data_IF_070465756056
#
_entry.id   IF_070465756056
#
_cell.length_a   1.000
_cell.length_b   1.000
_cell.length_c   1.000
_cell.angle_alpha   90.00
_cell.angle_beta   90.00
_cell.angle_gamma   90.00
#
_symmetry.space_group_name_H-M   'P 1'
#
loop_
_entity.id
_entity.type
_entity.pdbx_description
1 polymer ?
#
# COMPACT_ATOMS: atom_id res chain seq x y z
N UNK A 1 10.74 10.27 12.48
CA UNK A 1 9.53 10.90 12.31
C UNK A 1 8.81 11.63 13.64
N UNK A 2 8.06 12.49 13.84
CA UNK A 2 7.00 13.02 15.08
C UNK A 2 5.69 12.72 14.45
N UNK A 3 4.64 12.49 15.37
CA UNK A 3 3.19 12.15 15.32
C UNK A 3 2.62 12.66 16.45
N UNK A 4 2.05 14.10 16.73
CA UNK A 4 1.86 14.89 17.65
C UNK A 4 2.85 15.12 18.62
N UNK A 5 2.07 14.19 19.49
CA UNK A 5 3.27 14.43 21.16
C UNK A 5 4.57 12.75 20.99
N UNK A 6 4.60 12.27 20.10
CA UNK A 6 5.24 11.02 20.50
C UNK A 6 6.19 10.99 19.21
N UNK A 7 7.18 9.81 19.09
CA UNK A 7 8.37 10.16 18.66
C UNK A 7 8.69 8.64 17.77
N UNK A 8 8.35 8.46 16.29
CA UNK A 8 8.34 7.02 15.70
C UNK A 8 10.09 7.13 15.42
N UNK A 9 10.19 6.02 16.48
CA UNK A 9 11.86 5.06 16.13
C UNK A 9 11.68 3.56 16.21
N UNK A 10 12.91 3.51 15.51
CA UNK A 10 13.27 1.83 15.55
C UNK A 10 13.56 1.86 16.26
N UNK A 11 14.47 2.52 17.42
CA UNK A 11 14.64 1.91 18.68
C UNK A 11 13.62 1.32 19.74
N UNK A 12 12.52 2.07 19.34
CA UNK A 12 11.52 1.00 19.98
C UNK A 12 11.45 -0.34 19.77
N UNK A 13 11.83 -0.85 18.59
CA UNK A 13 11.96 -2.33 17.91
C UNK A 13 12.83 -3.46 18.50
N UNK A 14 13.83 -1.96 18.50
CA UNK A 14 15.62 -2.90 18.65
C UNK A 14 15.04 -3.31 20.00
N UNK A 15 14.68 -2.45 21.02
CA UNK A 15 13.99 -2.89 22.63
C UNK A 15 13.13 -3.62 22.60
N UNK A 16 12.05 -4.01 22.28
CA UNK A 16 11.47 -5.24 22.06
C UNK A 16 11.62 -6.26 22.07
N UNK A 17 12.70 -6.58 20.50
CA UNK A 17 13.71 -7.69 20.27
C UNK A 17 14.50 -8.09 21.64
N UNK A 18 14.91 -6.97 21.99
CA UNK A 18 16.07 -7.23 23.61
C UNK A 18 15.23 -7.86 24.84
N UNK A 19 13.58 -7.47 25.17
CA UNK A 19 13.02 -7.09 26.17
C UNK A 19 11.59 -8.03 26.62
N UNK A 20 11.46 -8.66 25.53
CA UNK A 20 10.34 -9.23 25.20
C UNK A 20 10.74 -10.99 24.13
N UNK A 21 10.37 -12.27 25.06
CA UNK A 21 10.39 -12.77 24.60
C UNK A 21 10.12 -13.37 22.99
N UNK A 22 10.97 -13.75 21.46
CA UNK A 22 10.59 -13.91 20.55
C UNK A 22 9.61 -14.70 20.21
N UNK A 23 8.93 -15.69 21.17
CA UNK A 23 8.07 -16.28 20.77
C UNK A 23 6.51 -15.98 20.84
N UNK A 24 6.63 -14.27 21.65
CA UNK A 24 5.41 -13.62 21.49
C UNK A 24 5.31 -12.17 20.34
N UNK A 25 6.36 -12.31 19.90
CA UNK A 25 6.40 -11.13 18.61
C UNK A 25 7.56 -11.69 17.32
N UNK A 26 7.82 -12.68 17.53
CA UNK A 26 8.40 -13.24 16.05
C UNK A 26 9.28 -12.42 15.29
N UNK A 27 9.46 -11.45 16.04
CA UNK A 27 11.05 -10.73 15.34
C UNK A 27 12.31 -11.35 15.60
N UNK A 28 13.15 -10.62 14.94
CA UNK A 28 14.77 -11.13 15.21
C UNK A 28 15.23 -10.01 14.65
N UNK A 29 16.80 -9.80 15.12
CA UNK A 29 17.67 -8.60 14.46
C UNK A 29 17.70 -8.10 12.96
N UNK A 30 17.76 -9.15 12.38
CA UNK A 30 17.80 -9.31 11.02
C UNK A 30 16.08 -8.23 10.08
N UNK A 31 15.14 -8.41 10.35
CA UNK A 31 13.79 -7.98 10.16
C UNK A 31 14.32 -6.60 10.65
N UNK A 32 15.18 -5.87 11.31
CA UNK A 32 14.65 -4.47 11.42
C UNK A 32 16.12 -4.01 10.83
N UNK A 33 16.46 -4.52 9.79
CA UNK A 33 18.00 -3.96 9.61
C UNK A 33 17.88 -2.99 8.27
N UNK A 34 18.26 -2.04 8.53
CA UNK A 34 17.65 -0.65 7.58
C UNK A 34 18.56 -0.73 6.11
N UNK A 35 19.57 -1.35 5.91
CA UNK A 35 19.84 -1.66 4.79
C UNK A 35 19.41 -2.29 3.71
N UNK A 36 18.62 -3.43 4.40
CA UNK A 36 17.79 -4.54 3.45
C UNK A 36 16.64 -4.06 3.37
N UNK A 37 16.12 -2.77 2.30
CA UNK A 37 15.29 -2.25 2.17
C UNK A 37 14.50 -2.86 1.17
N UNK A 38 14.61 -4.12 0.55
CA UNK A 38 13.85 -4.76 -0.25
C UNK A 38 12.86 -5.63 0.40
N UNK A 39 13.33 -5.76 1.66
CA UNK A 39 12.85 -7.17 2.35
C UNK A 39 10.97 -7.09 2.78
N UNK A 40 10.45 -7.24 1.50
CA UNK A 40 8.86 -6.93 2.02
C UNK A 40 8.25 -8.14 3.09
N UNK A 41 9.05 -8.94 3.25
CA UNK A 41 8.77 -10.26 4.53
C UNK A 41 8.97 -9.45 5.86
N UNK A 42 10.32 -9.34 5.54
CA UNK A 42 9.93 -8.41 7.21
C UNK A 42 9.56 -6.84 7.13
N UNK A 43 9.39 -6.26 6.51
CA UNK A 43 7.87 -5.25 6.72
C UNK A 43 6.65 -5.59 7.13
N UNK A 44 6.24 -7.23 6.39
CA UNK A 44 5.05 -7.70 7.17
C UNK A 44 5.18 -7.90 8.45
N UNK A 45 6.05 -8.89 8.56
CA UNK A 45 6.33 -9.25 9.80
C UNK A 45 6.53 -8.29 11.31
N UNK A 46 7.18 -7.48 10.96
CA UNK A 46 6.92 -5.83 11.72
C UNK A 46 5.95 -5.55 12.02
N UNK A 47 4.81 -5.15 11.16
CA UNK A 47 3.49 -4.94 11.24
C UNK A 47 2.47 -6.01 11.20
N UNK A 48 2.81 -6.86 12.00
CA UNK A 48 2.15 -8.02 12.46
C UNK A 48 1.58 -7.73 14.14
N UNK A 49 -0.26 -7.88 14.46
CA UNK A 49 -0.61 -7.90 15.30
C UNK A 49 0.26 -8.00 16.85
N UNK A 50 1.24 -9.40 16.73
CA UNK A 50 1.69 -10.12 17.54
C UNK A 50 2.80 -8.98 18.01
N UNK A 51 3.32 -7.88 17.11
CA UNK A 51 4.24 -6.94 17.23
C UNK A 51 3.91 -6.04 17.98
N UNK A 52 2.72 -5.28 17.18
CA UNK A 52 1.90 -4.17 17.55
C UNK A 52 1.31 -4.63 19.07
N UNK A 53 1.08 -5.65 19.74
CA UNK A 53 0.26 -5.82 20.89
C UNK A 53 1.52 -6.11 22.22
N UNK A 54 2.76 -6.41 21.38
CA UNK A 54 3.59 -6.63 22.52
C UNK A 54 4.43 -4.79 22.56
N UNK A 55 4.51 -4.02 21.36
CA UNK A 55 4.94 -3.07 21.52
C UNK A 55 4.07 -2.01 23.00
N UNK A 56 3.21 -2.45 23.14
CA UNK A 56 2.42 -1.08 24.42
C UNK A 56 2.99 -1.85 26.12
N UNK A 57 3.94 -2.64 25.69
CA UNK A 57 5.17 -2.81 27.12
C UNK A 57 6.33 -2.03 26.93
N UNK A 58 6.47 -1.28 25.41
CA UNK A 58 7.54 -0.71 25.19
C UNK A 58 7.01 1.22 25.98
N UNK A 59 8.08 1.72 26.28
CA UNK A 59 7.68 3.28 27.07
C UNK A 59 8.10 3.77 25.71
N UNK A 60 7.02 5.05 25.64
CA UNK A 60 7.38 6.10 24.68
C UNK A 60 7.15 5.56 23.19
N UNK A 61 6.41 3.79 22.80
CA UNK A 61 6.24 3.60 21.39
C UNK A 61 4.76 3.75 20.97
N UNK A 62 3.65 4.41 21.29
CA UNK A 62 2.75 5.05 21.39
C UNK A 62 2.73 5.38 19.33
N UNK A 63 3.67 6.61 19.09
CA UNK A 63 4.28 6.84 17.85
C UNK A 63 4.56 5.93 16.70
N UNK A 64 5.11 5.06 17.15
CA UNK A 64 5.70 3.62 16.42
C UNK A 64 4.57 2.64 16.15
N UNK A 65 3.57 2.42 16.85
CA UNK A 65 2.58 1.68 17.09
C UNK A 65 1.68 2.31 16.28
N UNK A 66 1.08 3.65 16.25
CA UNK A 66 0.66 4.27 15.14
C UNK A 66 1.02 3.89 13.40
N UNK A 67 2.06 4.50 13.78
CA UNK A 67 2.90 3.77 12.42
C UNK A 67 2.48 2.75 11.85
N UNK A 68 2.89 1.56 12.39
CA UNK A 68 2.66 0.45 12.08
C UNK A 68 1.16 0.22 11.82
N UNK A 69 0.52 0.24 12.53
CA UNK A 69 -1.28 -0.20 12.61
C UNK A 69 -1.36 0.58 11.13
N UNK A 70 -1.10 1.75 10.29
CA UNK A 70 -1.11 2.56 9.17
C UNK A 70 -0.67 1.49 8.21
N UNK A 71 0.43 0.73 7.80
CA UNK A 71 1.34 0.28 7.05
C UNK A 71 0.19 -0.95 6.98
N UNK A 72 0.15 -1.58 8.44
CA UNK A 72 -0.89 -2.82 8.68
C UNK A 72 -1.82 -2.15 7.91
N UNK A 73 -2.90 -1.22 7.72
CA UNK A 73 -3.96 -1.22 7.23
C UNK A 73 -3.52 -1.35 5.54
N UNK A 74 -2.55 -0.84 5.26
CA UNK A 74 -2.46 -0.48 3.68
C UNK A 74 -2.20 -1.95 3.28
N UNK A 75 -1.47 -2.89 3.95
CA UNK A 75 -1.49 -4.42 3.66
C UNK A 75 -2.45 -5.45 3.44
N UNK A 76 -3.46 -5.21 4.26
CA UNK A 76 -4.78 -5.23 4.29
C UNK A 76 -5.39 -4.91 3.07
N UNK A 77 -5.28 -3.59 3.16
CA UNK A 77 -6.40 -3.10 2.24
C UNK A 77 -5.82 -3.88 0.85
N UNK A 78 -4.61 -4.07 0.56
CA UNK A 78 -3.81 -4.26 -1.03
C UNK A 78 -3.61 -5.55 -1.24
N UNK A 79 -2.80 -6.10 -0.38
CA UNK A 79 -2.25 -7.45 -0.22
C UNK A 79 -2.48 -8.46 0.33
N UNK A 80 -3.60 -8.29 1.50
CA UNK A 80 -4.13 -9.56 1.76
C UNK A 80 -5.54 -10.14 0.91
N UNK A 81 -5.35 -11.22 0.84
CA UNK A 81 -6.35 -12.30 0.02
C UNK A 81 -7.67 -12.42 0.58
N UNK A 82 -7.55 -12.39 1.66
CA UNK A 82 -8.73 -12.67 2.45
C UNK A 82 -9.93 -11.77 2.89
N UNK A 83 -8.78 -10.74 2.89
CA UNK A 83 -10.41 -9.38 3.41
C UNK A 83 -11.02 -8.80 2.07
N UNK A 84 -12.20 -9.06 2.62
CA UNK A 84 -13.41 -8.42 2.27
C UNK A 84 -13.15 -7.10 1.33
N UNK A 85 -14.08 -6.80 0.29
CA UNK A 85 -14.08 -6.01 -0.20
C UNK A 85 -14.50 -4.03 0.01
N UNK A 86 -15.46 -4.50 1.21
CA UNK A 86 -16.03 -3.36 2.32
C UNK A 86 -15.14 -3.52 3.08
N UNK A 87 -14.02 -4.51 3.92
CA UNK A 87 -12.56 -3.95 4.90
C UNK A 87 -11.83 -3.40 4.09
N UNK A 88 -11.44 -3.80 3.09
CA UNK A 88 -10.79 -3.33 2.08
C UNK A 88 -10.64 -1.51 1.87
N UNK A 89 -11.62 -1.08 1.87
CA UNK A 89 -12.75 0.44 1.62
C UNK A 89 -11.94 0.88 2.98
N UNK A 90 -12.31 0.19 4.33
CA UNK A 90 -12.01 0.94 5.71
C UNK A 90 -10.48 1.20 5.29
N UNK A 91 -9.79 0.06 5.10
CA UNK A 91 -8.39 -0.31 5.61
C UNK A 91 -7.68 0.78 4.73
N UNK A 92 -8.06 0.88 3.70
CA UNK A 92 -7.58 2.00 2.16
C UNK A 92 -7.70 3.47 2.95
N UNK A 93 -9.31 4.15 3.38
CA UNK A 93 -9.36 5.41 3.97
C UNK A 93 -8.94 5.47 5.43
N UNK A 94 -8.39 4.49 6.20
CA UNK A 94 -8.04 4.85 7.60
C UNK A 94 -6.94 5.57 7.51
N UNK A 95 -6.12 5.10 6.49
CA UNK A 95 -4.13 5.59 6.77
C UNK A 95 -4.70 6.97 5.61
N UNK A 96 -5.21 7.32 5.02
CA UNK A 96 -5.90 8.53 4.17
C UNK A 96 -6.27 9.63 5.49
N UNK A 97 -6.77 9.52 6.16
CA UNK A 97 -7.66 10.35 6.93
C UNK A 97 -6.30 10.83 8.35
N UNK A 98 -5.83 9.42 8.61
CA UNK A 98 -4.69 9.71 9.79
C UNK A 98 -3.62 10.66 8.96
N UNK A 99 -2.90 10.14 7.78
CA UNK A 99 -2.00 11.02 7.27
C UNK A 99 -2.65 12.34 7.05
N UNK A 100 -3.52 12.92 6.47
CA UNK A 100 -4.16 14.51 6.50
C UNK A 100 -3.93 14.91 7.45
N UNK A 101 -4.68 14.39 8.59
CA UNK A 101 -4.72 15.01 10.05
C UNK A 101 -2.81 15.26 10.29
N UNK A 102 -2.10 14.19 10.27
CA UNK A 102 -0.53 14.50 10.45
C UNK A 102 -0.05 15.52 9.50
N UNK A 103 -0.30 15.79 8.92
CA UNK A 103 0.25 16.52 7.24
C UNK A 103 -0.17 17.67 7.88
N UNK A 104 -1.54 17.71 8.13
CA UNK A 104 -1.76 19.38 8.57
C UNK A 104 -1.42 19.73 9.77
N UNK A 105 -1.10 18.95 10.39
CA UNK A 105 -0.59 19.75 11.83
C UNK A 105 1.35 19.78 11.77
N UNK A 106 1.64 18.99 11.13
CA UNK A 106 3.37 19.46 10.92
C UNK A 106 3.24 20.38 10.18
N UNK A 107 2.41 20.59 8.87
CA UNK A 107 2.42 21.54 7.96
C UNK A 107 2.09 23.32 8.57
N UNK A 108 0.94 23.07 9.62
CA UNK A 108 0.74 24.34 10.70
C UNK A 108 1.81 24.71 12.18
N UNK A 109 2.51 23.75 12.29
CA UNK A 109 3.78 23.88 13.23
C UNK A 109 4.95 24.60 12.87
N UNK A 110 5.26 25.61 13.53
CA UNK A 110 6.47 26.26 13.43
C UNK A 110 7.46 25.11 13.43
N UNK A 111 8.44 25.52 12.79
CA UNK A 111 10.08 24.46 12.43
C UNK A 111 10.78 24.24 13.93
N UNK A 112 10.80 25.83 14.86
CA UNK A 112 11.30 25.54 15.96
C UNK A 112 10.67 24.65 16.93
N UNK A 113 9.29 25.07 17.17
CA UNK A 113 8.48 24.13 17.78
C UNK A 113 9.08 22.80 17.73
N UNK A 114 8.80 22.06 16.49
CA UNK A 114 8.99 20.77 16.08
C UNK A 114 10.24 19.92 16.56
N UNK A 115 11.43 20.64 16.18
CA UNK A 115 12.97 20.50 16.67
C UNK A 115 12.59 20.09 18.19
N UNK A 116 12.28 21.63 18.64
CA UNK A 116 12.39 21.20 20.47
C UNK A 116 11.44 19.88 20.74
N UNK A 117 10.58 19.56 20.21
CA UNK A 117 9.61 18.69 20.41
C UNK A 117 9.97 17.05 20.33
N UNK A 118 11.08 17.23 19.51
CA UNK A 118 11.82 16.06 18.71
C UNK A 118 12.55 15.71 20.22
N UNK A 119 13.34 16.82 20.52
CA UNK A 119 14.68 17.08 21.67
C UNK A 119 13.55 16.42 23.09
N UNK A 120 12.62 16.86 23.30
CA UNK A 120 11.84 16.49 24.37
C UNK A 120 11.92 14.92 24.48
N UNK A 121 11.46 14.18 23.16
CA UNK A 121 10.80 13.02 23.32
C UNK A 121 11.59 11.92 22.70
N UNK A 122 13.37 12.17 22.37
CA UNK A 122 14.22 11.12 21.97
C UNK A 122 15.00 11.67 22.97
N UNK A 123 16.08 12.85 23.38
CA UNK A 123 16.91 13.12 24.00
C UNK A 123 18.12 13.61 23.10
N UNK A 124 17.90 13.18 22.02
CA UNK A 124 18.89 13.17 20.65
C UNK A 124 18.21 15.55 20.82
N UNK A 125 20.47 15.97 20.44
CA UNK A 125 20.18 17.25 20.02
C UNK A 125 20.53 17.04 18.49
N UNK A 126 19.82 17.01 17.77
CA UNK A 126 19.87 17.53 15.96
C UNK A 126 20.65 18.45 15.87
N UNK A 127 21.80 18.59 15.80
CA UNK A 127 22.82 19.36 15.78
C UNK A 127 22.59 20.01 13.94
N UNK A 128 21.71 18.86 12.82
CA UNK A 128 21.20 19.33 12.13
C UNK A 128 20.08 20.36 11.48
N UNK A 129 19.97 20.84 10.67
CA UNK A 129 18.76 21.40 10.57
C UNK A 129 17.99 20.85 9.91
N UNK A 130 17.25 20.48 10.43
CA UNK A 130 15.63 19.22 10.39
C UNK A 130 15.13 20.18 8.78
N UNK A 131 14.28 19.86 7.59
CA UNK A 131 13.73 20.33 7.05
C UNK A 131 11.81 19.61 7.55
N UNK A 132 11.08 20.40 7.64
CA UNK A 132 10.15 20.29 7.91
C UNK A 132 9.38 18.81 7.15
N UNK A 133 9.79 18.40 5.71
CA UNK A 133 9.37 17.18 5.47
C UNK A 133 10.02 15.93 6.23
N UNK A 134 10.74 15.74 6.29
CA UNK A 134 11.18 14.87 7.70
C UNK A 134 10.75 14.51 8.90
N UNK A 135 9.65 15.11 9.22
CA UNK A 135 9.06 15.08 10.60
C UNK A 135 7.85 14.33 10.04
N UNK A 136 7.55 14.34 8.62
CA UNK A 136 6.54 13.27 7.97
C UNK A 136 7.10 12.63 6.98
N UNK A 137 6.28 11.18 6.40
CA UNK A 137 6.58 10.19 5.61
C UNK A 137 6.68 10.81 4.01
N UNK A 138 7.09 10.57 3.11
CA UNK A 138 7.50 11.33 1.90
C UNK A 138 6.36 11.30 1.30
N UNK A 139 6.54 12.45 0.62
CA UNK A 139 5.25 13.12 -0.30
C UNK A 139 4.69 11.78 -1.28
N UNK A 140 5.92 11.25 -1.79
CA UNK A 140 4.99 10.00 -3.14
C UNK A 140 4.39 8.97 -1.80
N UNK A 141 5.18 8.72 -0.79
CA UNK A 141 4.31 7.95 0.24
C UNK A 141 2.63 8.42 0.45
N UNK A 142 2.83 9.78 0.48
CA UNK A 142 1.55 10.03 0.88
C UNK A 142 0.29 9.95 -0.02
N UNK A 143 0.68 10.78 -0.96
CA UNK A 143 0.22 10.63 -2.22
C UNK A 143 -0.07 8.84 -3.10
N UNK A 144 0.62 8.24 -2.92
CA UNK A 144 0.21 7.05 -3.28
C UNK A 144 -0.93 6.48 -2.53
N UNK A 145 -0.33 6.45 -0.84
CA UNK A 145 -2.01 6.56 -0.03
C UNK A 145 -2.98 6.86 -0.69
N UNK A 146 -2.99 7.98 -1.01
CA UNK A 146 -4.17 8.88 -1.44
C UNK A 146 -5.06 8.65 -2.98
N UNK A 147 -3.70 8.57 -3.70
CA UNK A 147 -4.36 7.80 -5.00
C UNK A 147 -5.11 6.32 -4.65
N UNK A 148 -4.14 5.26 -4.27
CA UNK A 148 -4.60 4.10 -3.93
C UNK A 148 -6.25 3.61 -3.48
N UNK A 149 -6.36 4.83 -2.52
CA UNK A 149 -7.31 5.13 -1.96
C UNK A 149 -8.93 5.17 -2.86
N UNK A 150 -8.43 6.66 -3.31
CA UNK A 150 -9.77 6.89 -4.44
C UNK A 150 -9.87 6.27 -5.47
N UNK A 151 -8.67 5.32 -5.96
CA UNK A 151 -8.82 4.37 -7.27
C UNK A 151 -9.45 2.69 -6.88
N UNK A 152 -9.69 2.80 -5.30
CA UNK A 152 -10.25 1.53 -5.09
C UNK A 152 -11.88 1.89 -4.68
N UNK A 153 -11.73 3.17 -4.35
CA UNK A 153 -13.34 3.71 -4.09
C UNK A 153 -13.82 3.27 -5.14
N UNK A 154 -13.55 4.49 -6.64
CA UNK A 154 -13.61 4.19 -7.49
C UNK A 154 -14.15 2.53 -8.28
N UNK A 155 -13.42 2.17 -8.27
CA UNK A 155 -13.56 0.90 -8.67
C UNK A 155 -14.98 0.36 -8.29
N UNK A 156 -15.26 0.30 -7.02
CA UNK A 156 -16.02 -0.33 -5.87
C UNK A 156 -17.38 0.64 -6.45
N UNK A 157 -17.05 1.57 -6.96
CA UNK A 157 -18.82 2.65 -7.19
C UNK A 157 -19.11 1.80 -9.18
N UNK A 158 -17.76 1.89 -9.36
CA UNK A 158 -18.05 0.91 -10.53
C UNK A 158 -18.78 -0.34 -10.75
N UNK A 159 -18.17 -0.98 -9.66
CA UNK A 159 -18.83 -1.96 -9.33
C UNK A 159 -20.13 -2.08 -8.66
N UNK A 160 -20.46 -1.25 -7.98
CA UNK A 160 -22.13 -0.82 -7.57
C UNK A 160 -22.86 -0.74 -8.53
N UNK A 161 -21.86 0.03 -9.65
CA UNK A 161 -23.22 0.68 -10.91
C UNK A 161 -23.54 -0.32 -11.73
N UNK A 162 -22.68 -1.33 -11.59
CA UNK A 162 -22.74 -2.58 -12.57
C UNK A 162 -21.84 -2.57 -13.88
N UNK A 163 -21.19 -1.12 -14.26
CA UNK A 163 -20.19 -1.41 -15.20
C UNK A 163 -18.92 -1.81 -15.38
N UNK A 164 -18.65 -2.60 -14.22
CA UNK A 164 -17.57 -3.22 -14.22
C UNK A 164 -18.09 -4.78 -13.61
N UNK A 165 -17.48 -6.53 -13.84
CA UNK A 165 -18.04 -6.97 -13.18
C UNK A 165 -17.50 -7.23 -11.27
N UNK A 166 -17.93 -8.03 -10.89
CA UNK A 166 -17.41 -8.08 -9.32
C UNK A 166 -16.09 -8.58 -8.93
N UNK A 167 -15.78 -9.27 -10.12
CA UNK A 167 -14.44 -9.96 -10.11
C UNK A 167 -12.95 -8.87 -10.21
N UNK A 168 -13.37 -7.53 -10.84
CA UNK A 168 -12.68 -6.38 -11.01
C UNK A 168 -12.20 -6.08 -9.48
N UNK A 169 -13.57 -6.67 -8.16
CA UNK A 169 -12.67 -6.25 -6.72
C UNK A 169 -11.56 -7.15 -6.32
N UNK A 170 -11.08 -8.15 -7.32
CA UNK A 170 -9.95 -8.76 -6.95
C UNK A 170 -8.74 -8.05 -6.78
N UNK A 171 -8.20 -6.58 -5.57
CA UNK A 171 -7.67 -5.78 -5.60
C UNK A 171 -6.23 -6.32 -5.22
N UNK A 172 -6.04 -7.85 -4.94
CA UNK A 172 -4.71 -8.34 -4.90
C UNK A 172 -3.74 -8.59 -6.14
N UNK A 173 -4.51 -8.14 -7.25
CA UNK A 173 -3.96 -8.69 -8.61
C UNK A 173 -3.19 -7.74 -8.95
N UNK A 174 -4.40 -6.75 -8.10
CA UNK A 174 -3.50 -4.99 -9.12
C UNK A 174 -1.70 -4.73 -8.35
N UNK A 175 -1.31 -5.67 -7.87
CA UNK A 175 0.04 -5.13 -7.09
C UNK A 175 0.75 -6.08 -8.34
N UNK A 176 2.16 -5.71 -8.18
CA UNK A 176 3.49 -5.60 -9.18
C UNK A 176 4.21 -7.46 -8.67
N UNK A 177 3.54 -7.87 -7.17
CA UNK A 177 4.00 -8.82 -7.09
C UNK A 177 4.23 -10.31 -8.05
N UNK A 178 2.82 -10.10 -9.27
CA UNK A 178 3.53 -11.40 -10.06
C UNK A 178 4.53 -10.70 -11.31
N UNK A 179 4.79 -9.63 -11.11
CA UNK A 179 5.82 -9.38 -12.45
C UNK A 179 6.99 -9.46 -11.61
N UNK A 180 7.28 -9.33 -10.15
CA UNK A 180 8.31 -10.22 -9.69
C UNK A 180 8.83 -11.13 -9.52
N UNK A 181 7.48 -11.97 -9.38
CA UNK A 181 7.97 -13.46 -9.57
C UNK A 181 8.15 -13.63 -11.04
N UNK A 182 7.63 -13.19 -11.86
CA UNK A 182 7.80 -13.30 -13.40
C UNK A 182 9.60 -12.85 -13.50
N UNK A 183 9.94 -11.92 -13.20
CA UNK A 183 11.72 -11.62 -12.82
C UNK A 183 12.16 -12.41 -12.20
N UNK A 184 11.60 -12.84 -11.37
CA UNK A 184 12.69 -14.28 -9.97
C UNK A 184 12.56 -15.13 -10.92
N UNK A 185 11.43 -15.83 -11.59
CA UNK A 185 11.63 -17.35 -12.26
C UNK A 185 12.41 -17.30 -13.78
N UNK A 186 12.63 -15.76 -14.30
CA UNK A 186 13.26 -15.83 -14.89
C UNK A 186 15.26 -15.98 -14.80
N UNK A 187 15.17 -15.06 -13.61
CA UNK A 187 16.83 -15.28 -13.03
C UNK A 187 16.94 -16.71 -12.64
N UNK A 188 15.58 -17.42 -12.35
CA UNK A 188 16.09 -19.13 -12.02
C UNK A 188 16.56 -19.96 -13.40
N UNK A 189 16.04 -19.70 -14.15
CA UNK A 189 16.11 -20.24 -15.28
C UNK A 189 17.38 -19.87 -15.83
N UNK A 190 18.93 -20.62 -15.47
CA UNK A 190 19.99 -20.23 -15.74
C UNK A 190 20.34 -22.02 -16.21
N UNK A 191 21.34 -22.01 -17.35
CA UNK A 191 22.35 -23.43 -17.91
C UNK A 191 22.58 -23.83 -16.28
N UNK A 192 22.47 -25.30 -16.72
CA UNK A 192 23.10 -26.28 -15.08
C UNK A 192 24.60 -26.05 -14.69
N UNK A 193 25.71 -25.34 -15.59
CA UNK A 193 26.60 -24.75 -15.69
C UNK A 193 26.74 -23.13 -15.63
N UNK A 194 25.47 -22.39 -15.40
CA UNK A 194 25.88 -21.20 -15.15
C UNK A 194 24.78 -20.31 -13.78
N UNK A 195 25.35 -19.48 -13.46
CA UNK A 195 24.71 -19.18 -12.12
C UNK A 195 24.73 -17.73 -12.96
N UNK A 196 24.62 -16.99 -14.19
CA UNK A 196 24.47 -15.76 -14.44
C UNK A 196 22.95 -15.50 -14.27
N UNK A 197 22.84 -14.59 -13.03
CA UNK A 197 21.27 -14.09 -12.71
C UNK A 197 20.93 -12.80 -13.46
N UNK A 198 22.07 -11.89 -14.46
CA UNK A 198 21.45 -10.98 -15.13
C UNK A 198 21.28 -11.41 -16.45
N UNK A 199 21.00 -10.73 -17.31
CA UNK A 199 20.67 -10.90 -18.90
C UNK A 199 20.37 -9.94 -19.74
N UNK A 200 20.54 -10.05 -20.61
CA UNK A 200 20.11 -8.87 -22.00
C UNK A 200 18.18 -9.64 -22.13
N UNK A 201 17.76 -7.88 -22.85
CA UNK A 201 16.61 -8.02 -23.09
C UNK A 201 16.27 -9.29 -23.95
N UNK A 202 17.15 -9.85 -25.13
CA UNK A 202 17.19 -10.75 -25.80
C UNK A 202 16.94 -12.31 -24.93
N UNK A 203 17.60 -12.67 -24.29
CA UNK A 203 17.29 -13.19 -23.36
C UNK A 203 16.76 -13.61 -22.26
N UNK A 204 16.31 -12.07 -21.97
CA UNK A 204 14.84 -12.36 -21.04
C UNK A 204 13.44 -12.45 -22.16
N UNK A 205 13.58 -12.23 -23.35
CA UNK A 205 12.24 -12.75 -24.36
C UNK A 205 12.52 -14.09 -24.69
N UNK A 206 13.92 -14.99 -24.44
CA UNK A 206 13.94 -16.38 -24.62
C UNK A 206 13.67 -16.87 -23.49
N UNK A 207 13.76 -16.43 -22.43
CA UNK A 207 13.72 -17.50 -21.12
C UNK A 207 11.85 -16.99 -20.55
N UNK A 208 11.33 -16.10 -20.87
CA UNK A 208 9.71 -15.83 -21.20
C UNK A 208 9.01 -16.78 -21.73
N UNK A 209 9.62 -17.11 -23.31
CA UNK A 209 9.44 -18.10 -23.63
C UNK A 209 8.92 -19.52 -22.99
N UNK A 210 9.87 -19.66 -22.53
CA UNK A 210 10.19 -21.07 -21.52
C UNK A 210 9.48 -20.90 -20.59
N UNK A 211 9.29 -20.06 -19.95
CA UNK A 211 8.43 -19.64 -18.67
C UNK A 211 6.72 -20.15 -19.17
N UNK A 212 6.29 -19.16 -20.47
CA UNK A 212 4.83 -19.40 -20.62
C UNK A 212 5.17 -21.15 -21.34
N UNK A 213 5.60 -21.51 -21.84
CA UNK A 213 5.19 -23.39 -22.19
C UNK A 213 5.39 -23.73 -20.54
N UNK A 214 6.62 -24.09 -19.94
CA UNK A 214 6.40 -24.25 -18.58
C UNK A 214 5.20 -24.45 -17.78
N UNK A 215 4.17 -22.44 -17.60
CA UNK A 215 2.95 -22.42 -16.89
C UNK A 215 2.08 -23.00 -17.73
N UNK A 216 1.99 -23.48 -19.58
CA UNK A 216 1.11 -24.11 -19.93
C UNK A 216 0.88 -25.38 -19.64
N UNK A 217 2.18 -26.39 -19.43
CA UNK A 217 2.36 -27.40 -19.40
C UNK A 217 1.65 -27.73 -17.46
N UNK A 218 2.12 -26.84 -17.13
CA UNK A 218 1.71 -26.87 -15.07
C UNK A 218 -0.18 -26.84 -15.12
N UNK A 219 -0.53 -25.98 -16.19
CA UNK A 219 -1.80 -25.62 -16.24
C UNK A 219 -2.79 -26.59 -16.57
N UNK A 220 -2.17 -27.29 -17.64
CA UNK A 220 -2.45 -28.41 -18.20
C UNK A 220 -2.54 -29.98 -17.42
N UNK A 221 -1.38 -29.78 -16.96
CA UNK A 221 -1.15 -31.23 -16.37
C UNK A 221 -2.08 -30.79 -14.91
N UNK A 222 -2.77 -29.57 -13.87
CA UNK A 222 -3.74 -29.40 -13.16
C UNK A 222 -5.17 -29.66 -13.68
N UNK A 223 -4.91 -29.95 -14.69
CA UNK A 223 -6.42 -30.08 -15.49
C UNK A 223 -6.97 -31.81 -15.58
N UNK A 224 -5.01 -32.55 -16.26
CA UNK A 224 -5.61 -33.70 -16.37
C UNK A 224 -5.16 -34.55 -14.96
N UNK A 225 -4.79 -33.57 -14.06
CA UNK A 225 -4.65 -34.31 -12.65
C UNK A 225 -6.29 -35.25 -12.44
N UNK A 226 -7.18 -34.58 -12.83
CA UNK A 226 -8.23 -34.85 -12.16
C UNK A 226 -9.04 -36.10 -12.95
N UNK A 227 -8.11 -36.48 -14.12
CA UNK A 227 -8.26 -37.72 -14.98
C UNK A 227 -7.34 -38.99 -14.97
N UNK A 228 -6.52 -38.67 -14.11
CA UNK A 228 -5.63 -39.77 -13.56
C UNK A 228 -4.21 -39.98 -14.97
N UNK A 229 -4.10 -38.96 -15.78
CA UNK A 229 -3.13 -39.43 -15.99
C UNK A 229 -2.15 -38.20 -16.27
N UNK A 230 -0.51 -38.48 -16.15
CA UNK A 230 0.28 -37.57 -16.00
C UNK A 230 0.37 -36.45 -14.93
N UNK A 231 1.42 -36.38 -13.97
CA UNK A 231 1.66 -35.60 -13.01
C UNK A 231 2.69 -34.80 -12.97
N UNK A 232 2.75 -33.49 -13.03
CA UNK A 232 3.91 -32.54 -13.41
C UNK A 232 4.64 -32.74 -12.28
N UNK A 233 6.42 -32.53 -12.20
CA UNK A 233 7.06 -33.04 -11.04
C UNK A 233 6.85 -31.59 -10.13
N UNK A 234 5.93 -31.68 -9.34
CA UNK A 234 5.85 -30.57 -8.38
C UNK A 234 7.11 -30.83 -6.91
N UNK A 235 7.89 -29.59 -6.59
CA UNK A 235 8.77 -29.71 -5.56
C UNK A 235 7.50 -29.99 -4.04
N UNK A 236 8.32 -30.71 -2.75
CA UNK A 236 7.20 -31.05 -2.40
C UNK A 236 6.56 -30.08 -1.36
N UNK A 237 7.37 -28.97 -0.96
CA UNK A 237 7.10 -27.55 -0.39
C UNK A 237 5.75 -26.67 -1.51
N UNK A 238 5.98 -26.82 -3.04
CA UNK A 238 4.59 -26.42 -3.56
C UNK A 238 3.58 -27.12 -3.47
N UNK A 239 3.46 -28.68 -3.15
CA UNK A 239 2.10 -28.99 -2.77
C UNK A 239 1.13 -28.37 -1.76
N UNK A 240 1.54 -28.26 -0.95
CA UNK A 240 0.62 -27.35 0.40
C UNK A 240 0.26 -25.83 0.13
N UNK A 241 0.37 -25.20 -1.05
CA UNK A 241 0.16 -23.94 -0.76
C UNK A 241 -1.06 -23.79 -1.94
N UNK A 242 -1.39 -25.11 -2.79
CA UNK A 242 -2.90 -25.10 -3.34
C UNK A 242 -4.07 -25.57 -2.11
N UNK A 243 -4.42 -24.84 -1.27
CA UNK A 243 -6.10 -24.97 -0.84
C UNK A 243 -6.66 -24.28 -2.00
N UNK A 244 -7.81 -24.90 -2.82
CA UNK A 244 -8.67 -23.71 -3.61
C UNK A 244 -9.19 -22.51 -2.94
N UNK A 245 -8.49 -21.47 -2.86
CA UNK A 245 -8.66 -20.06 -2.24
C UNK A 245 -10.42 -20.12 -2.86
N UNK A 246 -11.31 -20.36 -1.71
CA UNK A 246 -12.74 -19.88 -2.56
C UNK A 246 -12.62 -18.43 -2.24
N UNK A 247 -12.56 -17.93 -3.25
CA UNK A 247 -12.75 -16.30 -3.20
C UNK A 247 -14.08 -15.99 -2.68
N UNK A 248 -13.74 -15.27 -1.62
CA UNK A 248 -15.10 -14.77 -0.69
C UNK A 248 -15.80 -13.93 -1.76
N UNK A 249 -17.01 -14.83 -2.70
CA UNK A 249 -17.67 -13.77 -3.77
C UNK A 249 -18.71 -13.64 -3.03
N UNK A 250 -18.70 -13.16 -1.65
CA UNK A 250 -20.41 -11.83 -1.17
C UNK A 250 -19.96 -10.81 -1.59
N UNK A 251 -20.17 -10.44 -3.08
CA UNK A 251 -20.59 -9.65 -3.89
C UNK A 251 -21.79 -9.14 -4.00
N UNK A 252 -22.42 -9.87 -3.58
CA UNK A 252 -24.29 -8.96 -3.11
C UNK A 252 -24.00 -8.01 -2.21
N UNK A 253 -23.40 -7.62 -1.45
CA UNK A 253 -23.21 -6.15 -0.26
C UNK A 253 -22.59 -5.35 -0.35
N UNK A 254 -22.25 -4.97 -1.76
CA UNK A 254 -21.87 -3.27 -1.72
C UNK A 254 -22.97 -2.47 -2.62
N UNK A 255 -23.00 -1.31 -1.22
CA UNK A 255 -24.14 -0.61 -1.37
C UNK A 255 -23.66 0.72 -1.71
N UNK A 256 -23.36 1.82 -2.12
CA UNK A 256 -23.34 3.00 -2.00
C UNK A 256 -23.60 3.37 -0.25
N UNK A 257 -24.41 3.07 0.41
CA UNK A 257 -24.54 3.84 1.99
C UNK A 257 -23.91 2.61 2.55
N UNK A 258 -23.18 1.47 2.35
CA UNK A 258 -22.72 0.44 3.20
C UNK A 258 -21.25 1.60 2.61
N UNK A 259 -21.09 1.64 1.60
CA UNK A 259 -19.08 2.39 1.28
C UNK A 259 -19.23 3.61 2.58
N UNK A 260 -20.29 4.63 2.12
CA UNK A 260 -20.04 6.15 2.70
C UNK A 260 -20.10 5.73 4.55
N UNK A 261 -21.01 4.80 5.16
CA UNK A 261 -20.78 4.31 6.24
C UNK A 261 -19.54 3.60 6.65
N UNK A 262 -18.99 2.79 5.83
CA UNK A 262 -17.78 2.95 6.17
C UNK A 262 -16.48 3.84 5.71
N UNK A 263 -16.42 4.76 5.11
CA UNK A 263 -15.45 5.68 4.77
C UNK A 263 -15.75 6.36 6.08
N UNK A 264 -17.33 6.81 6.57
CA UNK A 264 -17.30 7.80 7.84
C UNK A 264 -16.89 7.13 8.97
N UNK A 265 -16.93 5.67 9.01
CA UNK A 265 -16.47 4.89 10.27
C UNK A 265 -14.70 5.07 10.25
N UNK A 266 -14.24 5.02 9.27
CA UNK A 266 -12.89 5.27 8.74
C UNK A 266 -12.29 6.38 9.60
N UNK A 267 -13.31 7.68 9.20
CA UNK A 267 -12.62 8.93 9.19
C UNK A 267 -12.79 9.14 11.01
N UNK A 268 -13.93 8.84 11.61
CA UNK A 268 -14.40 8.89 12.97
C UNK A 268 -13.61 7.67 13.84
N UNK A 269 -13.01 7.18 13.40
CA UNK A 269 -11.42 5.95 14.13
C UNK A 269 -10.52 7.07 13.71
N UNK A 270 -10.21 7.16 12.68
CA UNK A 270 -8.82 8.11 12.78
C UNK A 270 -8.82 9.23 13.33
N UNK A 271 -10.11 9.80 13.45
CA UNK A 271 -10.51 11.18 14.39
C UNK A 271 -9.91 11.07 15.99
N UNK A 272 -10.80 9.52 16.27
CA UNK A 272 -9.92 9.58 17.73
C UNK A 272 -9.01 8.97 18.26
N UNK A 273 -8.53 8.49 17.07
CA UNK A 273 -7.19 7.88 17.06
C UNK A 273 -6.32 9.36 17.50
N UNK A 274 -6.10 10.13 16.45
CA UNK A 274 -5.44 11.20 16.49
C UNK A 274 -5.49 12.31 17.03
N UNK A 275 -7.22 12.45 17.96
CA UNK A 275 -7.25 12.94 19.40
C UNK A 275 -6.11 12.64 20.37
N UNK A 276 -5.67 11.16 20.58
CA UNK A 276 -4.89 10.94 21.27
C UNK A 276 -3.43 11.46 21.51
N UNK A 277 -3.34 11.75 20.39
CA UNK A 277 -2.34 12.51 20.06
C UNK A 277 -1.59 13.55 19.87
N UNK A 278 -3.17 14.75 21.00
CA UNK A 278 -3.17 16.14 20.88
C UNK A 278 -3.25 16.83 19.26
N UNK A 279 -3.24 16.10 18.55
CA UNK A 279 -3.15 16.52 16.98
C UNK A 279 -4.23 17.89 17.03
N UNK A 280 -5.88 16.79 16.89
CA UNK A 280 -6.82 17.59 17.34
C UNK A 280 -7.31 19.12 17.68
N UNK A 281 -6.75 19.24 19.29
CA UNK A 281 -6.79 19.96 20.19
C UNK A 281 -6.08 21.12 19.63
N UNK A 282 -4.93 20.82 19.16
CA UNK A 282 -3.67 21.82 18.42
C UNK A 282 -4.67 22.44 17.42
N UNK A 283 -5.43 22.03 16.39
CA UNK A 283 -5.95 22.38 15.23
C UNK A 283 -7.10 22.93 15.26
N UNK A 284 -7.85 22.47 16.43
CA UNK A 284 -9.40 23.33 16.79
C UNK A 284 -9.12 24.38 17.63
N UNK A 285 -7.99 24.53 18.64
CA UNK A 285 -7.13 25.80 19.39
C UNK A 285 -7.01 27.27 18.09
N UNK A 286 -6.34 26.66 16.96
CA UNK A 286 -5.78 27.30 16.15
C UNK A 286 -6.87 27.63 14.65
N UNK A 287 -8.33 27.34 15.28
CA UNK A 287 -9.33 27.22 14.12
C UNK A 287 -9.22 26.81 12.85
N UNK A 288 -8.09 25.79 12.37
CA UNK A 288 -8.11 25.22 11.26
C UNK A 288 -8.97 23.91 11.40
N UNK A 289 -10.16 24.59 10.39
CA UNK A 289 -11.07 23.59 10.34
C UNK A 289 -11.27 22.61 9.40
N UNK A 290 -10.13 22.34 8.50
CA UNK A 290 -9.76 22.20 7.13
C UNK A 290 -10.48 20.54 6.76
N UNK A 291 -10.38 19.85 7.62
CA UNK A 291 -10.89 18.71 7.74
C UNK A 291 -12.15 18.67 7.89
N UNK A 292 -13.20 18.89 8.34
CA UNK A 292 -14.58 18.59 8.36
C UNK A 292 -15.63 19.72 6.98
N UNK A 293 -14.61 20.26 6.36
CA UNK A 293 -14.98 20.65 5.16
C UNK A 293 -14.55 19.52 3.89
N UNK A 294 -13.43 18.76 4.07
CA UNK A 294 -12.94 17.71 3.12
C UNK A 294 -13.75 16.89 3.55
N UNK A 295 -14.25 16.16 4.38
CA UNK A 295 -15.46 15.22 5.03
C UNK A 295 -16.45 15.53 4.16
N UNK A 296 -16.97 16.92 4.41
CA UNK A 296 -18.50 17.42 3.47
C UNK A 296 -18.28 17.59 2.08
N UNK A 297 -16.73 17.40 1.89
CA UNK A 297 -16.77 17.56 0.44
C UNK A 297 -17.13 16.16 -0.41
N UNK A 298 -16.01 15.20 0.55
CA UNK A 298 -16.36 13.66 0.20
C UNK A 298 -17.53 12.79 0.27
N UNK A 299 -18.33 13.82 1.48
CA UNK A 299 -19.75 13.03 1.40
C UNK A 299 -20.94 13.69 0.23
N UNK A 300 -20.51 15.19 -0.30
CA UNK A 300 -21.24 15.34 -1.19
C UNK A 300 -20.65 14.77 -2.62
N UNK A 301 -19.54 15.08 -2.58
CA UNK A 301 -19.11 13.83 -3.81
C UNK A 301 -19.85 12.42 -4.26
N UNK A 302 -19.67 11.70 -3.28
CA UNK A 302 -20.94 11.09 -2.79
C UNK A 302 -22.53 10.61 -3.33
N UNK A 303 -22.67 11.76 -2.91
CA UNK A 303 -24.27 12.55 -2.83
C UNK A 303 -24.65 13.00 -4.02
N UNK A 304 -23.58 13.90 -4.89
CA UNK A 304 -24.11 14.15 -5.86
C UNK A 304 -23.01 13.57 -7.34
N UNK A 305 -22.19 12.51 -7.38
CA UNK A 305 -22.15 12.31 -8.38
C UNK A 305 -23.02 10.93 -8.71
N UNK A 306 -24.32 11.30 -8.84
CA UNK A 306 -24.81 10.05 -9.89
C UNK A 306 -25.20 11.26 -11.50
N UNK A 307 -24.12 11.80 -11.80
CA UNK A 307 -23.88 12.12 -12.99
C UNK A 307 -22.67 11.96 -13.44
N UNK A 308 -23.03 10.93 -14.20
CA UNK A 308 -21.55 10.35 -14.84
C UNK A 308 -20.62 11.51 -15.42
N UNK A 309 -19.86 11.36 -15.57
CA UNK A 309 -18.32 11.82 -16.93
C UNK A 309 -18.63 10.53 -17.78
N UNK A 310 -18.89 11.18 -19.14
CA UNK A 310 -19.19 10.17 -20.21
C UNK A 310 -18.02 10.04 -21.01
N UNK A 311 -17.35 8.97 -21.10
CA UNK A 311 -16.17 8.84 -22.02
C UNK A 311 -16.35 8.21 -23.18
N UNK A 312 -17.77 8.06 -23.60
CA UNK A 312 -18.19 7.47 -24.67
C UNK A 312 -17.53 8.89 -26.17
N UNK A 313 -17.28 10.16 -25.64
CA UNK A 313 -16.76 11.03 -26.54
C UNK A 313 -15.62 11.27 -26.79
N UNK A 314 -14.62 10.06 -26.49
CA UNK A 314 -13.28 10.22 -26.72
C UNK A 314 -12.64 9.30 -28.40
N UNK A 315 -13.60 8.35 -28.75
CA UNK A 315 -13.47 7.88 -29.87
C UNK A 315 -14.09 8.44 -31.23
N UNK A 316 -14.16 9.96 -31.33
CA UNK A 316 -14.55 9.88 -32.45
C UNK A 316 -13.00 9.96 -33.20
N UNK A 317 -13.50 8.81 -34.23
CA UNK A 317 -12.70 8.79 -35.48
C UNK A 317 -12.25 9.44 -36.18
N UNK A 318 -11.30 10.32 -36.15
CA UNK A 318 -11.04 11.54 -36.94
C UNK A 318 -10.37 10.62 -38.17
N UNK A 319 -10.62 10.35 -38.94
CA UNK A 319 -10.25 9.86 -40.43
C UNK A 319 -9.42 11.40 -41.07
N UNK A 320 -8.12 11.39 -40.57
CA UNK A 320 -7.41 12.37 -41.34
C UNK A 320 -6.54 11.39 -42.13
N UNK A 321 -7.05 10.98 -43.48
CA UNK A 321 -6.12 10.48 -44.74
C UNK A 321 -5.24 11.82 -45.06
N UNK A 322 -4.38 12.34 -45.21
CA UNK A 322 -3.46 12.29 -45.67
C UNK A 322 -2.08 12.71 -45.19
N UNK A 323 -1.03 12.16 -46.32
CA UNK A 323 0.73 12.74 -46.11
C UNK A 323 0.82 13.60 -46.20
N UNK A 324 1.92 14.36 -45.52
CA UNK A 324 2.85 15.45 -45.89
C UNK A 324 3.71 15.53 -44.51
N UNK A 325 5.22 14.73 -45.33
CA UNK A 325 6.32 15.11 -44.46
C UNK A 325 6.57 16.79 -43.90
N UNK A 326 7.37 16.34 -42.82
CA UNK A 326 8.46 18.01 -42.59
C UNK A 326 9.24 16.92 -41.22
N UNK A 327 10.48 17.04 -41.95
CA UNK A 327 11.61 17.02 -41.17
C UNK A 327 11.74 18.16 -40.28
N UNK A 328 11.72 18.66 -38.74
CA UNK A 328 12.86 19.58 -38.25
C UNK A 328 13.34 19.18 -36.66
N UNK A 329 14.68 19.13 -36.65
CA UNK A 329 15.10 19.48 -35.34
C UNK A 329 14.47 20.97 -34.74
N UNK A 330 14.37 20.58 -33.54
CA UNK A 330 14.65 21.69 -32.04
C UNK A 330 15.14 20.95 -30.83
N UNK A 331 16.36 21.11 -30.97
CA UNK A 331 16.95 20.81 -29.87
C UNK A 331 16.91 22.07 -28.76
N UNK A 332 16.87 21.82 -27.27
CA UNK A 332 17.00 22.97 -25.80
C UNK A 332 15.96 22.43 -25.24
N UNK A 333 16.14 22.85 -23.62
CA UNK A 333 17.81 23.04 -23.10
C UNK A 333 17.20 22.55 -21.43
N UNK A 334 18.09 21.78 -20.84
CA UNK A 334 17.94 21.45 -19.62
C UNK A 334 18.53 22.92 -19.08
N UNK A 335 18.20 23.58 -18.22
CA UNK A 335 18.44 24.63 -17.25
C UNK A 335 18.54 24.45 -15.29
N UNK A 336 19.82 24.45 -14.76
CA UNK A 336 20.02 24.56 -13.37
C UNK A 336 19.45 24.67 -12.60
#
# INVERSE_FOLDING_TARGET
MLIGNSCISIDNLSTLIQNVPKLRHGLVKSDIFPQDRQNFSSCVKICSDGVINNLTNVPNSEGIILYLRLLRSIIIAYNDKETTPIHRLYHAWFPVFVSRWWYTWIANMRKVDLDDILYELSGIKNNRKNKKHQFFITNNAYYCIEINANQLMYLALLVTEKKLPPEAMNIYLFSSQTCEGMFRSARSISGTFSSVVNFTVQEFFNRAQKLSLLNKIKTESEFFSMNGTLVFPKHYKQGKKLKKHNIISNHNTLNVDIISSTILQAFNDATNLIHGFKIKNFLDEKKITNMKQLNSYIHNILTQRINIMDYSDLYEEKDETSDSEDELDIVCQFRK
#
